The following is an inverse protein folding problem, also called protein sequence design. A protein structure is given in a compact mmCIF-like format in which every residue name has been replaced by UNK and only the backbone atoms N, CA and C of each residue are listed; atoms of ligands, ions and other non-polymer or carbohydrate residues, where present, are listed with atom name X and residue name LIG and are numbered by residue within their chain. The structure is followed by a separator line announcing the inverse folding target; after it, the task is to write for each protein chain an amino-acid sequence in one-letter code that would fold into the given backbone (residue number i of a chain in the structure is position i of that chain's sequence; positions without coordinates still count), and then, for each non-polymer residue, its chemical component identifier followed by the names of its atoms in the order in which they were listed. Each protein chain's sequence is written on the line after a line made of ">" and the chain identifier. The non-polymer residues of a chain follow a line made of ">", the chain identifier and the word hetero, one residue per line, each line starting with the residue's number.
data_IF_768127354552
#
_entry.id   IF_768127354552
#
_cell.length_a   1.000
_cell.length_b   1.000
_cell.length_c   1.000
_cell.angle_alpha   90.00
_cell.angle_beta   90.00
_cell.angle_gamma   90.00
#
_symmetry.space_group_name_H-M   'P 1'
#
loop_
_entity.id
_entity.type
_entity.pdbx_description
1 polymer ?
#
# COMPACT_ATOMS: atom_id res chain seq x y z
N UNK A 1 18.78 -2.03 29.62
CA UNK A 1 17.84 -0.77 28.68
C UNK A 1 16.87 -2.10 27.65
N UNK A 2 15.77 -2.13 27.59
CA UNK A 2 15.23 -3.19 26.71
C UNK A 2 14.18 -2.62 25.47
N UNK A 3 14.14 -2.92 24.51
CA UNK A 3 12.85 -2.30 23.57
C UNK A 3 11.40 -3.61 23.48
N UNK A 4 10.49 -2.93 23.71
CA UNK A 4 9.77 -3.29 23.44
C UNK A 4 8.68 -3.31 22.28
N UNK A 5 8.12 -4.17 21.51
CA UNK A 5 6.96 -3.92 20.46
C UNK A 5 5.71 -5.00 20.63
N UNK A 6 4.67 -4.78 19.72
CA UNK A 6 3.77 -5.60 19.70
C UNK A 6 3.46 -5.77 18.47
N UNK A 7 3.16 -6.99 18.00
CA UNK A 7 2.40 -7.38 16.74
C UNK A 7 1.21 -7.86 16.78
N UNK A 8 -0.45 -7.55 15.95
CA UNK A 8 -1.47 -8.19 16.00
C UNK A 8 -2.02 -8.52 14.74
N UNK A 9 -2.29 -10.01 14.86
CA UNK A 9 -2.28 -10.44 13.08
C UNK A 9 -3.88 -9.63 13.21
N UNK A 10 -4.62 -8.50 12.68
CA UNK A 10 -5.34 -8.13 12.23
C UNK A 10 -5.59 -6.84 12.60
N UNK A 11 -4.92 -6.30 13.33
CA UNK A 11 -4.98 -4.91 14.29
C UNK A 11 -3.94 -4.03 14.18
N UNK A 12 -2.70 -4.43 13.52
CA UNK A 12 -1.50 -3.04 13.47
C UNK A 12 -0.74 -4.04 13.04
N UNK A 13 0.38 -4.02 12.52
CA UNK A 13 1.85 -4.26 12.06
C UNK A 13 2.11 -5.90 11.57
N UNK A 14 1.43 -5.86 10.06
CA UNK A 14 2.27 -7.13 9.62
C UNK A 14 3.41 -7.57 10.16
N UNK A 15 4.46 -6.08 10.10
CA UNK A 15 5.74 -5.87 10.57
C UNK A 15 5.80 -4.98 11.84
N UNK A 16 6.80 -5.16 12.74
CA UNK A 16 7.28 -4.53 13.68
C UNK A 16 8.87 -4.06 13.59
N UNK A 17 9.45 -2.84 13.88
CA UNK A 17 10.54 -2.70 14.26
C UNK A 17 10.57 -2.11 15.61
N UNK A 18 12.13 -2.31 16.51
CA UNK A 18 12.35 -1.84 17.26
C UNK A 18 13.47 -1.72 17.60
N UNK A 19 13.73 0.02 17.41
CA UNK A 19 15.18 -0.05 17.76
C UNK A 19 15.63 0.50 18.58
N UNK A 20 17.28 0.09 19.12
CA UNK A 20 17.84 0.45 20.40
C UNK A 20 18.65 1.68 20.15
N UNK A 21 18.38 2.78 20.67
CA UNK A 21 19.66 3.92 20.73
C UNK A 21 20.97 3.28 21.54
N UNK A 22 21.95 3.83 20.92
CA UNK A 22 23.43 3.46 21.53
C UNK A 22 23.88 2.35 21.95
N UNK A 23 23.24 0.86 21.71
CA UNK A 23 23.63 -0.11 22.43
C UNK A 23 24.69 -0.57 22.60
N UNK A 24 24.76 -1.03 24.34
CA UNK A 24 25.94 -1.41 24.81
C UNK A 24 26.59 -3.21 24.00
N UNK A 25 27.56 -2.70 23.58
CA UNK A 25 28.40 -3.87 23.60
C UNK A 25 27.52 -5.69 24.88
N UNK A 26 27.06 -6.63 24.33
CA UNK A 26 26.91 -7.69 24.89
C UNK A 26 25.76 -8.79 23.58
N UNK A 27 25.30 -9.64 24.61
CA UNK A 27 23.62 -10.51 24.14
C UNK A 27 22.86 -9.76 24.13
N UNK A 28 22.01 -9.54 22.82
CA UNK A 28 20.67 -9.31 22.76
C UNK A 28 19.92 -10.53 22.44
N UNK A 29 18.72 -10.99 23.84
CA UNK A 29 17.79 -11.70 23.55
C UNK A 29 16.07 -11.29 23.26
N UNK A 30 15.88 -11.90 21.82
CA UNK A 30 15.08 -11.62 21.74
C UNK A 30 13.73 -12.61 22.48
N UNK A 31 12.24 -12.08 22.39
CA UNK A 31 11.35 -13.13 22.84
C UNK A 31 10.41 -12.64 22.38
N UNK A 32 9.46 -13.65 21.84
CA UNK A 32 8.62 -13.72 20.72
C UNK A 32 7.38 -14.41 21.82
N UNK A 33 5.95 -13.88 22.34
CA UNK A 33 4.86 -14.71 22.93
C UNK A 33 3.86 -14.06 22.02
N UNK A 34 3.58 -15.63 21.55
CA UNK A 34 2.24 -15.36 20.86
C UNK A 34 0.80 -15.61 22.28
N UNK A 35 -0.09 -14.53 21.74
CA UNK A 35 -1.46 -14.73 22.90
C UNK A 35 -2.82 -15.42 21.48
N UNK A 36 -3.13 -16.51 22.17
CA UNK A 36 -4.08 -17.04 21.31
C UNK A 36 -3.76 -17.37 19.54
N UNK A 37 -2.30 -18.07 19.37
CA UNK A 37 -1.87 -18.08 18.60
C UNK A 37 -1.96 -19.64 17.83
N UNK A 38 -2.99 -20.53 17.07
CA UNK A 38 -3.03 -21.80 16.79
C UNK A 38 -1.75 -22.36 15.79
N UNK A 39 -1.81 -21.47 14.49
CA UNK A 39 -0.82 -21.54 13.78
C UNK A 39 -0.31 -20.40 13.13
N UNK A 40 1.02 -20.17 13.40
CA UNK A 40 2.00 -18.28 12.69
C UNK A 40 3.42 -19.17 12.38
N UNK A 41 4.03 -18.43 12.27
CA UNK A 41 5.42 -18.32 11.43
C UNK A 41 5.77 -17.05 11.88
N UNK A 42 6.49 -16.16 12.55
CA UNK A 42 7.31 -14.82 12.46
C UNK A 42 9.10 -14.75 12.10
N UNK A 43 9.10 -13.96 11.18
CA UNK A 43 10.75 -13.76 10.65
C UNK A 43 11.28 -12.33 11.51
N UNK A 44 12.47 -12.69 12.12
CA UNK A 44 12.98 -11.61 12.93
C UNK A 44 14.64 -11.36 12.26
N UNK A 45 14.81 -10.23 11.40
CA UNK A 45 16.01 -9.67 11.25
C UNK A 45 16.63 -8.80 12.32
N UNK A 46 17.54 -8.21 12.14
CA UNK A 46 18.60 -7.19 12.95
C UNK A 46 19.51 -6.92 12.44
N UNK A 47 19.72 -5.48 12.72
CA UNK A 47 21.51 -4.76 12.39
C UNK A 47 21.60 -4.10 12.84
N UNK A 48 23.58 -3.73 13.50
CA UNK A 48 23.87 -2.44 13.85
C UNK A 48 24.06 -1.47 13.07
N UNK A 49 23.65 -0.59 12.96
CA UNK A 49 24.45 0.66 12.30
C UNK A 49 25.48 1.79 13.43
N UNK A 50 26.29 1.28 13.22
CA UNK A 50 27.40 2.18 13.50
C UNK A 50 27.41 3.88 13.04
N UNK A 51 27.26 4.23 11.37
CA UNK A 51 27.18 5.24 11.33
C UNK A 51 25.37 5.14 10.24
N UNK A 52 24.61 6.07 10.08
CA UNK A 52 23.79 6.16 9.27
C UNK A 52 24.00 5.41 7.45
N UNK A 53 23.75 5.10 6.71
CA UNK A 53 23.69 4.66 5.17
C UNK A 53 24.43 6.31 4.56
N UNK A 54 25.12 6.74 4.10
CA UNK A 54 25.96 7.33 3.55
C UNK A 54 25.02 7.72 2.59
N UNK A 55 24.07 8.91 2.59
CA UNK A 55 22.73 9.52 1.78
C UNK A 55 23.50 9.99 0.26
N UNK A 56 24.87 10.22 0.18
CA UNK A 56 25.56 10.59 -0.61
C UNK A 56 26.12 12.14 -0.11
N UNK A 57 26.82 13.39 -0.87
CA UNK A 57 27.00 14.34 -0.19
C UNK A 57 26.45 15.66 -0.72
N UNK A 58 25.56 16.05 -1.19
CA UNK A 58 24.14 16.90 -1.37
C UNK A 58 22.95 16.58 -1.71
N UNK A 59 22.62 15.52 -2.20
CA UNK A 59 21.24 15.41 -2.30
C UNK A 59 19.67 15.19 -1.92
N UNK A 60 18.47 15.69 -2.11
CA UNK A 60 17.64 15.32 -2.07
C UNK A 60 17.68 13.77 -1.66
N UNK A 61 17.18 13.09 -0.50
CA UNK A 61 16.80 12.18 -0.34
C UNK A 61 15.33 11.17 -0.09
N UNK A 62 15.09 11.01 -1.34
CA UNK A 62 13.70 10.83 -1.73
C UNK A 62 12.85 9.56 -1.64
N UNK A 63 11.66 9.35 -1.25
CA UNK A 63 11.07 8.18 -1.28
C UNK A 63 10.77 7.98 -2.25
N UNK A 64 10.43 6.46 -2.93
CA UNK A 64 9.53 5.85 -4.19
C UNK A 64 8.84 4.84 -3.26
N UNK A 65 7.34 5.36 -4.00
CA UNK A 65 6.11 4.77 -4.11
C UNK A 65 5.66 3.41 -4.61
N UNK A 66 5.23 2.66 -4.32
CA UNK A 66 5.06 1.23 -5.36
C UNK A 66 4.21 1.09 -4.88
N UNK A 67 2.80 0.63 -5.60
CA UNK A 67 1.94 -0.31 -5.33
C UNK A 67 1.83 -1.93 -4.78
N UNK A 68 1.05 -2.00 -3.23
CA UNK A 68 1.12 -3.48 -3.40
C UNK A 68 -0.22 -3.77 -4.11
N UNK A 69 -0.09 -4.67 -5.41
CA UNK A 69 -1.07 -4.96 -5.94
C UNK A 69 -2.46 -5.66 -5.10
N UNK A 70 -3.63 -5.58 -6.30
CA UNK A 70 -4.71 -5.84 -5.23
C UNK A 70 -4.30 -7.28 -5.04
N UNK A 71 -5.21 -7.41 -3.84
CA UNK A 71 -5.31 -9.07 -3.19
C UNK A 71 -6.20 -9.48 -2.44
N UNK A 72 -6.72 -10.80 -2.12
CA UNK A 72 -7.64 -11.27 -1.61
C UNK A 72 -9.06 -10.20 -2.09
N UNK A 73 -9.57 -10.40 -3.50
CA UNK A 73 -10.07 -9.81 -4.51
C UNK A 73 -11.55 -11.18 -4.04
N UNK A 74 -12.81 -10.43 -3.82
CA UNK A 74 -14.13 -10.66 -3.58
C UNK A 74 -14.95 -9.55 -3.60
N UNK A 75 -16.69 -10.09 -4.13
CA UNK A 75 -17.91 -9.60 -3.77
C UNK A 75 -18.61 -10.09 -2.21
N UNK A 76 -17.43 -10.14 -1.54
CA UNK A 76 -18.17 -10.70 -0.26
C UNK A 76 -18.72 -9.17 0.63
N UNK A 77 -19.95 -9.04 1.29
CA UNK A 77 -20.56 -8.23 2.31
C UNK A 77 -19.49 -7.33 3.57
N UNK A 78 -18.66 -6.99 3.46
CA UNK A 78 -17.90 -6.69 4.91
C UNK A 78 -18.80 -6.59 6.18
N UNK A 79 -18.41 -7.27 7.31
CA UNK A 79 -19.30 -7.07 8.32
C UNK A 79 -18.08 -6.59 9.20
N UNK A 80 -17.00 -6.49 9.50
CA UNK A 80 -16.13 -5.50 9.37
C UNK A 80 -15.54 -4.42 8.94
N UNK A 81 -15.14 -3.35 9.64
CA UNK A 81 -14.70 -2.03 8.73
C UNK A 81 -13.36 -1.52 8.80
N UNK A 82 -12.32 -2.90 8.97
CA UNK A 82 -11.21 -2.81 9.10
C UNK A 82 -10.67 -1.95 10.21
N UNK A 83 -11.26 -1.83 11.66
CA UNK A 83 -10.54 -1.29 12.84
C UNK A 83 -9.81 -2.27 13.34
N UNK A 84 -9.34 -1.40 14.24
CA UNK A 84 -8.29 -2.19 14.98
C UNK A 84 -8.12 -3.00 15.89
N UNK A 85 -8.08 -4.27 15.43
CA UNK A 85 -7.64 -5.70 16.56
C UNK A 85 -8.43 -6.96 15.47
N UNK A 86 -9.27 -6.56 14.89
CA UNK A 86 -10.27 -7.82 14.08
C UNK A 86 -9.64 -8.21 12.54
N UNK A 87 -9.43 -9.11 12.63
CA UNK A 87 -9.35 -9.97 11.07
C UNK A 87 -10.92 -9.78 10.26
N UNK A 88 -9.82 -8.86 9.00
CA UNK A 88 -11.37 -8.87 7.71
C UNK A 88 -12.53 -9.88 8.05
N UNK A 89 -13.83 -9.84 8.21
CA UNK A 89 -15.01 -10.74 8.08
C UNK A 89 -15.57 -10.07 7.20
N UNK A 90 -16.48 -11.62 6.46
CA UNK A 90 -17.09 -10.79 5.39
C UNK A 90 -18.40 -12.13 5.08
N UNK A 91 -19.74 -11.78 4.62
CA UNK A 91 -21.03 -12.60 4.35
C UNK A 91 -21.09 -12.58 2.93
N UNK A 92 -20.99 -14.09 2.71
CA UNK A 92 -21.14 -14.49 0.90
C UNK A 92 -22.55 -14.30 1.03
N UNK A 93 -23.57 -13.20 0.08
CA UNK A 93 -24.78 -12.43 0.05
C UNK A 93 -25.17 -12.75 -1.62
N UNK A 94 -24.27 -13.72 -2.14
CA UNK A 94 -24.87 -13.88 -3.63
C UNK A 94 -24.03 -12.56 -3.98
N UNK A 95 -22.92 -11.89 -3.63
CA UNK A 95 -22.24 -10.91 -4.64
C UNK A 95 -22.82 -9.73 -5.05
N UNK A 96 -24.34 -8.88 -5.02
CA UNK A 96 -25.59 -8.37 -5.21
C UNK A 96 -25.57 -7.42 -3.79
N UNK A 97 -25.31 -7.80 -2.52
CA UNK A 97 -24.58 -6.85 -1.41
C UNK A 97 -23.83 -6.84 -1.14
N UNK A 98 -22.27 -6.25 -1.64
CA UNK A 98 -21.28 -5.88 -1.32
C UNK A 98 -20.77 -4.73 -1.19
N UNK A 99 -21.56 -4.18 -0.80
CA UNK A 99 -20.71 -2.36 -0.87
C UNK A 99 -21.54 -2.37 1.05
N UNK A 100 -20.68 -1.51 1.06
CA UNK A 100 -20.95 -0.47 2.82
C UNK A 100 -22.55 0.40 2.26
N UNK A 101 -23.21 0.10 3.18
CA UNK A 101 -24.38 1.09 3.56
C UNK A 101 -24.04 2.59 2.64
N UNK A 102 -23.05 3.46 3.38
CA UNK A 102 -22.42 4.50 3.10
C UNK A 102 -21.43 4.47 1.70
N UNK A 103 -20.95 3.79 1.39
CA UNK A 103 -20.90 3.58 -0.64
C UNK A 103 -21.89 3.91 -0.98
N UNK A 104 -22.72 3.00 -0.71
CA UNK A 104 -24.43 3.40 -1.75
C UNK A 104 -24.18 4.54 -1.54
N UNK A 105 -24.79 4.87 -0.65
CA UNK A 105 -25.74 6.38 0.15
C UNK A 105 -24.40 7.29 -0.73
N UNK A 106 -23.54 7.43 -1.12
CA UNK A 106 -22.39 8.70 -1.61
C UNK A 106 -22.00 8.63 -2.28
N UNK A 107 -21.99 7.02 -3.19
CA UNK A 107 -21.20 6.84 -4.10
C UNK A 107 -22.83 6.27 -5.25
N UNK A 108 -23.11 5.75 -5.01
CA UNK A 108 -24.74 5.17 -5.64
C UNK A 108 -23.68 3.93 -5.66
N UNK A 109 -23.15 3.26 -5.57
CA UNK A 109 -22.07 2.32 -5.63
C UNK A 109 -23.04 0.96 -5.71
N UNK A 110 -23.18 -0.07 -6.66
CA UNK A 110 -23.87 -1.23 -6.43
C UNK A 110 -23.45 -2.47 -6.36
N UNK A 111 -22.50 -3.13 -6.55
CA UNK A 111 -22.01 -4.07 -6.42
C UNK A 111 -20.43 -3.85 -6.90
N UNK A 112 -19.79 -3.63 -5.15
CA UNK A 112 -18.36 -3.38 -5.17
C UNK A 112 -17.33 -5.03 -5.51
N UNK A 113 -16.80 -4.77 -5.55
CA UNK A 113 -15.46 -5.86 -5.82
C UNK A 113 -14.54 -5.10 -4.95
N UNK A 114 -14.23 -5.43 -3.84
CA UNK A 114 -13.88 -5.40 -2.68
C UNK A 114 -11.90 -5.91 -2.79
N UNK A 115 -10.65 -5.75 -2.23
CA UNK A 115 -9.46 -6.55 -2.17
C UNK A 115 -9.05 -5.93 -1.56
N UNK A 116 -8.01 -6.28 -0.71
CA UNK A 116 -6.67 -5.07 -0.17
C UNK A 116 -6.16 -4.85 -1.12
N UNK A 117 -5.03 -3.74 -0.49
CA UNK A 117 -3.76 -3.45 -1.62
C UNK A 117 -3.27 -1.91 -0.71
N UNK A 118 -2.26 -1.55 -1.16
CA UNK A 118 -1.51 -1.09 -0.51
C UNK A 118 -0.61 -0.20 -0.83
N UNK A 119 -0.15 0.75 -0.43
CA UNK A 119 1.60 1.74 -0.80
C UNK A 119 2.70 1.19 -0.07
N UNK A 120 3.71 1.13 -0.59
CA UNK A 120 4.86 1.00 -0.05
C UNK A 120 6.11 2.07 -0.30
N UNK A 121 6.98 2.37 0.55
CA UNK A 121 8.38 3.27 0.14
C UNK A 121 9.13 2.52 -0.02
N UNK A 122 9.94 2.68 -0.93
CA UNK A 122 11.29 1.71 -1.44
C UNK A 122 12.16 2.83 -1.79
N UNK A 123 12.59 3.69 -1.73
CA UNK A 123 13.55 5.11 -1.43
C UNK A 123 14.20 4.48 -0.37
N UNK A 124 15.47 5.27 -0.42
CA UNK A 124 16.23 6.15 0.61
C UNK A 124 15.37 6.65 1.86
N UNK A 125 14.99 7.18 0.87
CA UNK A 125 13.95 8.53 1.82
C UNK A 125 12.72 8.46 2.16
N UNK A 126 12.26 8.75 3.87
CA UNK A 126 10.87 8.86 4.07
C UNK A 126 9.92 9.19 3.60
N UNK A 127 8.62 9.10 3.34
CA UNK A 127 7.79 9.98 3.15
C UNK A 127 7.20 10.63 3.91
N UNK A 128 7.18 11.85 3.95
CA UNK A 128 6.92 13.04 5.53
C UNK A 128 6.11 13.76 5.08
N UNK A 129 4.89 13.81 5.17
CA UNK A 129 3.76 14.59 4.85
C UNK A 129 3.12 15.42 6.15
N UNK A 130 2.85 16.53 5.81
CA UNK A 130 2.04 17.33 6.86
C UNK A 130 1.25 18.44 6.44
N UNK A 131 0.52 18.78 7.21
CA UNK A 131 -0.50 20.21 7.21
C UNK A 131 -0.78 20.52 8.11
N UNK A 132 -1.18 22.14 7.91
CA UNK A 132 -1.57 23.00 9.27
C UNK A 132 -2.61 23.01 9.28
N UNK A 133 -2.98 23.32 10.66
CA UNK A 133 -3.88 23.62 11.06
C UNK A 133 -4.78 22.16 11.76
N UNK A 134 -5.47 22.28 13.20
CA UNK A 134 -6.11 21.60 14.10
C UNK A 134 -7.66 21.00 14.08
N UNK A 135 -8.25 21.58 13.32
CA UNK A 135 -9.53 22.13 13.25
C UNK A 135 -9.68 20.59 12.43
N UNK A 136 -10.86 19.84 12.56
CA UNK A 136 -11.70 19.55 11.10
C UNK A 136 -12.57 19.93 10.72
N UNK A 137 -12.38 20.20 9.38
CA UNK A 137 -12.67 21.71 8.62
C UNK A 137 -12.65 20.64 6.92
N UNK A 138 -12.44 21.84 5.63
CA UNK A 138 -12.40 21.68 4.26
C UNK A 138 -11.18 20.59 4.04
N UNK A 139 -10.87 20.75 3.08
CA UNK A 139 -9.35 20.01 1.77
C UNK A 139 -8.29 21.40 2.78
N UNK A 140 -7.30 20.65 3.13
CA UNK A 140 -6.05 21.92 3.63
C UNK A 140 -4.91 21.38 2.60
N UNK A 141 -3.78 22.65 2.28
CA UNK A 141 -2.43 22.18 1.62
C UNK A 141 -1.78 21.11 2.49
N UNK A 142 -1.27 20.50 1.85
CA UNK A 142 -0.36 19.14 1.98
C UNK A 142 0.88 19.82 1.76
N UNK A 143 1.79 19.64 2.31
CA UNK A 143 3.18 19.91 2.26
C UNK A 143 4.22 18.20 2.42
N UNK A 144 4.93 17.81 0.95
CA UNK A 144 6.17 16.93 1.37
C UNK A 144 7.39 17.91 2.11
N UNK A 145 7.98 17.06 3.48
CA UNK A 145 9.23 17.39 4.02
C UNK A 145 10.12 16.48 3.08
N UNK A 146 11.23 17.30 2.13
CA UNK A 146 11.94 16.24 1.56
C UNK A 146 12.71 16.38 2.30
N UNK A 147 14.12 15.50 2.76
CA UNK A 147 15.16 15.57 3.62
C UNK A 147 16.53 15.58 2.61
N UNK A 148 17.30 15.76 2.91
CA UNK A 148 18.88 16.23 2.25
C UNK A 148 19.80 15.43 2.75
N UNK A 149 20.77 14.78 1.92
CA UNK A 149 22.00 13.80 2.70
C UNK A 149 22.65 14.62 3.65
N UNK A 150 22.81 15.99 3.58
CA UNK A 150 23.60 16.75 4.69
C UNK A 150 22.65 16.62 6.62
N UNK A 151 21.80 16.01 6.24
CA UNK A 151 20.32 16.07 7.47
C UNK A 151 19.48 17.19 7.47
N UNK A 152 20.01 18.72 6.24
CA UNK A 152 19.06 19.68 6.31
C UNK A 152 18.13 19.05 5.51
N UNK A 153 16.78 20.17 5.46
CA UNK A 153 15.36 19.39 4.69
C UNK A 153 15.12 21.01 4.40
N UNK A 154 13.83 20.49 3.50
CA UNK A 154 12.69 22.11 2.95
C UNK A 154 11.73 21.14 2.35
N UNK A 155 10.01 22.17 2.75
CA UNK A 155 9.13 21.72 2.55
C UNK A 155 8.49 22.08 1.20
N UNK A 156 7.78 21.00 0.69
CA UNK A 156 7.18 21.59 -0.72
C UNK A 156 5.78 20.92 -0.81
N UNK A 157 4.85 21.62 -1.86
CA UNK A 157 3.61 21.47 -1.78
C UNK A 157 3.70 20.12 -2.29
N UNK A 158 2.62 19.12 -1.82
CA UNK A 158 2.15 17.66 -1.86
C UNK A 158 0.84 17.38 -2.21
N UNK A 159 0.18 18.40 -2.38
CA UNK A 159 -1.36 18.13 -3.12
C UNK A 159 -2.26 18.29 -1.66
N UNK A 160 -3.51 17.74 -2.00
CA UNK A 160 -4.49 17.88 -0.44
C UNK A 160 -4.54 17.24 0.55
N UNK A 161 -4.71 17.06 1.96
CA UNK A 161 -5.26 16.35 2.85
C UNK A 161 -6.92 16.54 3.10
N UNK A 162 -7.55 15.58 3.28
CA UNK A 162 -9.18 15.11 2.73
C UNK A 162 -9.29 14.69 4.50
N UNK A 163 -10.06 15.09 5.07
CA UNK A 163 -11.11 14.57 6.39
C UNK A 163 -11.89 13.47 6.23
N UNK A 164 -11.63 12.14 6.23
CA UNK A 164 -12.45 11.04 5.96
C UNK A 164 -13.31 10.77 6.76
N UNK A 165 -14.55 10.88 7.04
CA UNK A 165 -15.71 11.02 7.86
C UNK A 165 -15.73 9.67 8.37
N UNK A 166 -16.15 8.36 7.68
CA UNK A 166 -16.11 6.92 8.51
C UNK A 166 -14.68 7.12 9.16
N UNK A 167 -13.50 7.30 8.72
CA UNK A 167 -12.23 6.99 9.73
C UNK A 167 -11.77 8.22 10.63
N UNK A 168 -12.75 9.23 10.84
CA UNK A 168 -12.22 9.56 11.57
C UNK A 168 -10.69 10.35 11.84
N UNK A 169 -10.29 10.80 10.69
CA UNK A 169 -8.90 11.29 10.27
C UNK A 169 -8.80 11.55 9.24
N UNK A 170 -7.79 12.64 9.22
CA UNK A 170 -7.27 13.52 7.99
C UNK A 170 -5.98 12.35 6.91
N UNK A 171 -6.46 11.94 5.43
CA UNK A 171 -6.10 11.23 4.34
C UNK A 171 -5.17 12.24 3.31
N UNK A 172 -4.02 11.40 2.81
CA UNK A 172 -3.69 12.30 2.00
C UNK A 172 -4.32 11.80 1.24
N UNK A 173 -4.63 12.89 0.16
CA UNK A 173 -5.78 12.74 -0.79
C UNK A 173 -5.13 12.11 -1.93
N UNK A 174 -6.30 11.39 -2.92
CA UNK A 174 -5.40 11.01 -4.41
C UNK A 174 -4.00 10.37 -3.95
N UNK A 175 -3.95 9.60 -3.14
CA UNK A 175 -2.37 8.57 -2.69
C UNK A 175 -2.66 7.40 -4.04
N UNK A 176 -3.74 7.30 -3.96
CA UNK A 176 -3.98 5.99 -5.09
C UNK A 176 -4.79 5.86 -5.83
N UNK A 177 -4.39 6.07 -7.28
CA UNK A 177 -5.37 5.74 -8.33
C UNK A 177 -6.04 4.04 -8.59
N UNK A 178 -7.15 3.93 -8.87
CA UNK A 178 -7.37 2.37 -9.33
C UNK A 178 -8.93 2.84 -10.54
N UNK A 179 -8.71 1.59 -11.40
CA UNK A 179 -9.29 1.57 -12.80
C UNK A 179 -8.95 -0.17 -13.07
N UNK A 180 -10.89 -0.47 -13.56
CA UNK A 180 -10.82 -1.79 -13.94
C UNK A 180 -10.96 -1.67 -15.41
N UNK A 181 -10.20 -2.54 -15.50
CA UNK A 181 -10.22 -2.60 -17.81
C UNK A 181 -10.79 -4.42 -17.72
N UNK A 182 -12.02 -4.61 -18.74
CA UNK A 182 -12.23 -5.64 -19.37
C UNK A 182 -11.48 -6.33 -20.30
N UNK A 183 -10.58 -7.86 -19.95
CA UNK A 183 -9.80 -8.43 -21.13
C UNK A 183 -10.90 -8.53 -22.24
N UNK A 184 -10.64 -7.88 -23.59
CA UNK A 184 -11.02 -8.24 -24.68
C UNK A 184 -10.51 -8.75 -25.59
N UNK A 185 -9.57 -9.05 -25.50
CA UNK A 185 -8.62 -10.06 -26.02
C UNK A 185 -7.24 -10.15 -25.26
N UNK A 186 -7.73 -11.86 -25.00
CA UNK A 186 -5.98 -12.55 -24.33
C UNK A 186 -4.81 -12.36 -25.45
N UNK A 187 -4.90 -12.74 -26.23
CA UNK A 187 -3.69 -12.59 -27.48
C UNK A 187 -3.21 -11.62 -27.49
N UNK A 188 -4.01 -10.11 -27.33
CA UNK A 188 -3.19 -9.20 -27.90
C UNK A 188 -3.01 -8.29 -26.54
N UNK A 189 -3.60 -8.94 -25.42
CA UNK A 189 -3.27 -8.12 -24.39
C UNK A 189 -4.01 -6.70 -24.68
N UNK A 190 -5.20 -6.77 -25.54
CA UNK A 190 -6.67 -5.75 -25.67
C UNK A 190 -7.52 -5.59 -24.37
N UNK A 191 -7.34 -3.93 -23.43
CA UNK A 191 -8.27 -4.03 -22.92
C UNK A 191 -9.48 -3.02 -23.12
N UNK A 192 -10.22 -2.91 -21.98
CA UNK A 192 -11.59 -1.94 -22.53
C UNK A 192 -11.79 -1.25 -20.98
N UNK A 193 -11.70 0.13 -20.78
CA UNK A 193 -12.15 0.30 -19.30
C UNK A 193 -13.43 0.12 -19.06
N UNK A 194 -14.00 -1.19 -18.00
CA UNK A 194 -14.98 -0.99 -17.46
C UNK A 194 -15.28 -0.64 -16.02
N UNK A 195 -14.33 0.55 -15.86
CA UNK A 195 -15.33 1.73 -14.74
C UNK A 195 -14.22 3.05 -15.00
N UNK A 196 -14.86 3.70 -14.29
CA UNK A 196 -13.97 5.26 -13.97
C UNK A 196 -12.99 4.95 -13.18
N UNK A 197 -12.15 5.77 -13.39
CA UNK A 197 -10.91 6.00 -12.67
C UNK A 197 -11.34 6.69 -11.35
N UNK A 198 -10.72 6.10 -10.19
CA UNK A 198 -11.17 6.73 -8.80
C UNK A 198 -9.76 6.49 -8.11
N UNK A 199 -9.67 7.75 -7.26
CA UNK A 199 -8.84 8.32 -6.54
C UNK A 199 -9.32 7.97 -5.26
N UNK A 200 -8.01 7.07 -4.38
CA UNK A 200 -8.38 6.70 -2.82
C UNK A 200 -7.24 7.45 -2.03
N UNK A 201 -7.52 7.76 -0.99
CA UNK A 201 -7.05 8.69 0.12
C UNK A 201 -6.33 7.61 1.78
N UNK A 202 -5.30 7.71 1.83
CA UNK A 202 -4.10 7.24 2.75
C UNK A 202 -3.93 8.17 3.95
N UNK A 203 -4.46 7.17 4.98
CA UNK A 203 -3.36 7.97 6.11
C UNK A 203 -2.53 6.53 6.46
N UNK A 204 -1.38 7.05 5.72
CA UNK A 204 0.12 6.43 5.76
C UNK A 204 -0.10 5.86 7.53
N UNK A 205 -0.10 4.19 7.16
CA UNK A 205 0.67 3.69 8.36
C UNK A 205 1.73 2.84 7.91
N UNK A 206 3.06 2.85 8.91
CA UNK A 206 3.60 1.30 8.48
C UNK A 206 2.85 0.54 9.30
N UNK A 207 2.61 -0.70 8.66
CA UNK A 207 1.90 -1.77 8.94
C UNK A 207 3.03 -2.83 7.83
N UNK A 208 3.67 -2.88 7.20
CA UNK A 208 4.44 -3.79 6.59
C UNK A 208 5.82 -3.51 6.27
N UNK A 209 6.47 -4.49 6.50
CA UNK A 209 8.04 -4.54 5.95
C UNK A 209 8.00 -4.88 4.74
N UNK A 210 8.68 -4.29 3.56
CA UNK A 210 8.75 -4.47 2.42
C UNK A 210 9.57 -5.62 1.89
N UNK A 211 10.84 -5.64 2.09
CA UNK A 211 12.00 -6.48 1.17
C UNK A 211 12.50 -6.96 2.69
N UNK A 212 12.40 -8.36 2.71
CA UNK A 212 12.87 -9.39 3.63
C UNK A 212 14.65 -8.71 3.78
N UNK A 213 15.30 -8.72 2.39
CA UNK A 213 16.45 -9.12 2.58
C UNK A 213 17.36 -7.57 2.68
N UNK A 214 16.77 -6.35 2.32
CA UNK A 214 17.28 -4.56 2.20
C UNK A 214 16.94 -4.17 3.76
N UNK A 215 18.16 -3.64 4.31
CA UNK A 215 18.23 -2.89 5.07
C UNK A 215 17.97 -1.31 4.93
N UNK A 216 16.59 -0.21 5.04
CA UNK A 216 16.77 0.95 4.91
C UNK A 216 17.29 1.91 5.85
N UNK A 217 17.72 3.27 5.62
CA UNK A 217 17.99 3.90 6.35
C UNK A 217 16.60 4.27 7.65
N UNK A 218 16.74 4.72 9.18
CA UNK A 218 16.04 4.72 10.11
C UNK A 218 16.11 6.71 9.93
N UNK A 219 14.66 6.87 9.76
CA UNK A 219 14.84 8.43 10.07
C UNK A 219 13.74 8.98 11.43
N UNK A 220 14.36 10.05 11.47
CA UNK A 220 13.17 10.74 12.73
C UNK A 220 12.04 11.10 11.83
N UNK A 221 10.45 10.49 12.73
CA UNK A 221 9.61 10.75 11.82
C UNK A 221 8.94 12.26 12.26
N UNK A 222 8.59 12.52 11.15
CA UNK A 222 7.76 13.75 11.24
C UNK A 222 6.75 14.37 10.39
N UNK A 223 5.35 14.71 10.93
CA UNK A 223 4.14 14.32 10.29
C UNK A 223 3.64 12.63 10.62
N UNK A 224 2.63 13.08 8.97
CA UNK A 224 1.98 11.11 8.81
C UNK A 224 3.22 10.59 7.65
N UNK A 225 2.95 9.55 6.67
CA UNK A 225 4.00 8.62 5.90
C UNK A 225 3.97 7.87 6.28
N UNK A 226 5.56 6.90 5.33
CA UNK A 226 5.86 5.65 5.30
C UNK A 226 7.27 6.33 5.63
N UNK A 227 7.94 4.81 6.63
CA UNK A 227 9.37 4.94 6.60
C UNK A 227 10.01 4.35 5.55
N UNK A 228 11.50 4.44 4.95
CA UNK A 228 12.13 3.70 3.79
C UNK A 228 11.70 2.31 3.98
N UNK A 229 11.50 1.51 3.16
CA UNK A 229 10.97 0.06 3.61
C UNK A 229 10.11 -0.46 4.32
N UNK A 230 9.23 0.54 4.83
CA UNK A 230 7.68 -0.08 5.08
C UNK A 230 6.48 0.75 4.51
N UNK A 231 5.25 -0.51 4.58
CA UNK A 231 4.08 -0.22 3.53
C UNK A 231 2.98 0.22 4.24
N UNK A 232 2.03 0.39 3.54
CA UNK A 232 0.84 0.86 4.66
C UNK A 232 -0.68 -0.18 3.68
N UNK A 233 -1.09 -1.21 4.27
CA UNK A 233 -1.72 -1.58 3.90
C UNK A 233 -3.52 -1.57 4.34
N UNK A 234 -4.38 -1.65 3.23
CA UNK A 234 -5.86 -1.21 3.46
C UNK A 234 -6.07 -2.65 2.77
N UNK A 235 -7.18 -3.26 4.05
CA UNK A 235 -7.46 -4.57 4.15
C UNK A 235 -9.02 -4.44 3.31
N UNK A 236 -9.40 -5.71 2.74
CA UNK A 236 -10.27 -5.97 1.64
C UNK A 236 -12.08 -4.95 2.74
N UNK A 237 -11.98 -5.09 3.62
CA UNK A 237 -13.61 -4.77 4.66
C UNK A 237 -13.67 -3.21 4.77
N UNK A 238 -12.46 -2.29 5.15
CA UNK A 238 -12.75 -1.24 4.83
C UNK A 238 -12.95 -0.47 3.84
N UNK A 239 -14.23 0.54 4.53
CA UNK A 239 -14.63 1.76 4.47
C UNK A 239 -14.16 2.24 2.92
N UNK A 240 -14.65 2.03 1.37
CA UNK A 240 -14.14 2.74 0.06
C UNK A 240 -12.60 2.55 -0.53
N UNK A 241 -12.38 0.73 0.45
CA UNK A 241 -11.36 -0.02 -0.73
C UNK A 241 -12.22 -0.89 -1.31
N UNK A 242 -13.03 -0.38 -2.66
CA UNK A 242 -13.73 -1.21 -4.04
C UNK A 242 -13.74 -0.76 -5.50
N UNK A 243 -13.52 -1.59 -5.97
CA UNK A 243 -14.25 -1.06 -7.96
C UNK A 243 -16.09 -1.27 -7.49
N UNK A 244 -16.53 -0.06 -7.88
CA UNK A 244 -18.22 -0.67 -8.02
C UNK A 244 -17.86 -1.24 -9.70
N UNK A 245 -17.80 -2.14 -9.31
CA UNK A 245 -18.31 -3.97 -10.91
C UNK A 245 -19.36 -3.02 -11.52
N UNK A 246 -20.49 -2.68 -10.37
CA UNK A 246 -22.02 -2.15 -11.24
C UNK A 246 -22.35 -3.36 -11.88
N UNK A 247 -22.65 -3.51 -13.39
CA UNK A 247 -23.55 -4.41 -14.62
C UNK A 247 -22.19 -4.96 -15.16
N UNK A 248 -20.89 -5.04 -14.53
CA UNK A 248 -20.44 -5.69 -15.66
C UNK A 248 -20.29 -7.40 -15.48
N UNK A 249 -20.38 -7.73 -16.90
CA UNK A 249 -20.51 -9.32 -17.00
C UNK A 249 -19.49 -10.19 -16.46
N UNK A 250 -19.97 -11.49 -16.23
CA UNK A 250 -18.61 -12.63 -16.06
C UNK A 250 -17.51 -12.46 -17.05
N UNK A 251 -16.21 -12.43 -16.74
CA UNK A 251 -15.12 -11.86 -17.74
C UNK A 251 -13.88 -12.25 -17.04
N UNK A 252 -12.75 -11.75 -17.70
CA UNK A 252 -11.46 -11.43 -17.02
C UNK A 252 -11.58 -10.13 -17.28
N UNK A 253 -10.53 -9.92 -16.34
CA UNK A 253 -10.51 -7.91 -15.69
C UNK A 253 -9.19 -7.58 -15.17
N UNK A 254 -8.74 -6.59 -15.00
CA UNK A 254 -7.25 -6.17 -15.03
C UNK A 254 -7.93 -5.36 -13.91
N UNK A 255 -7.36 -5.38 -12.77
CA UNK A 255 -7.42 -4.24 -11.66
C UNK A 255 -6.30 -3.37 -11.90
N UNK A 256 -5.97 -2.44 -12.38
CA UNK A 256 -4.63 -1.43 -12.51
C UNK A 256 -4.98 -0.59 -11.42
N UNK A 257 -3.55 -0.13 -10.93
CA UNK A 257 -3.64 0.63 -9.73
C UNK A 257 -1.95 1.43 -9.58
N UNK A 258 -2.28 3.06 -9.28
CA UNK A 258 -0.96 3.62 -9.12
C UNK A 258 -0.92 4.32 -8.58
N UNK A 259 -0.11 4.50 -7.40
CA UNK A 259 0.87 5.66 -6.45
C UNK A 259 0.81 6.95 -6.75
N UNK A 260 0.42 7.83 -5.89
CA UNK A 260 0.73 9.10 -6.49
C UNK A 260 0.36 9.27 -8.03
N UNK A 261 -1.09 9.23 -8.31
CA UNK A 261 -1.55 9.22 -9.45
C UNK A 261 -1.82 11.08 -9.62
N UNK A 262 -1.65 12.06 -9.24
CA UNK A 262 -1.33 13.27 -9.08
C UNK A 262 -0.26 14.23 -9.13
N UNK A 263 0.99 12.86 -9.34
CA UNK A 263 2.70 13.77 -9.12
C UNK A 263 2.38 14.63 -7.66
N UNK A 264 1.97 14.27 -7.13
CA UNK A 264 2.14 15.31 -5.48
C UNK A 264 3.22 15.21 -5.23
N UNK A 265 3.79 13.88 -4.56
CA UNK A 265 4.79 13.32 -4.22
C UNK A 265 5.82 13.59 -5.13
N UNK A 266 7.37 14.16 -4.39
CA UNK A 266 8.49 13.89 -5.09
C UNK A 266 9.27 12.54 -5.04
N UNK A 267 9.34 12.01 -6.00
CA UNK A 267 9.64 10.11 -5.76
C UNK A 267 11.17 10.35 -5.95
N UNK A 268 12.20 9.37 -6.00
CA UNK A 268 13.47 8.94 -6.55
C UNK A 268 13.05 8.41 -7.62
N UNK A 269 11.87 7.75 -8.02
CA UNK A 269 11.52 7.03 -9.35
C UNK A 269 9.75 7.61 -9.33
N UNK A 270 9.28 8.13 -10.56
CA UNK A 270 8.23 8.32 -11.11
C UNK A 270 7.13 6.56 -11.69
N UNK A 271 8.64 5.81 -12.39
CA UNK A 271 8.31 4.78 -13.29
C UNK A 271 7.58 3.69 -13.05
N UNK A 272 7.95 3.41 -11.34
CA UNK A 272 7.48 2.29 -10.75
C UNK A 272 6.20 2.34 -10.18
N UNK A 273 5.46 3.13 -9.84
CA UNK A 273 4.23 3.56 -9.40
C UNK A 273 2.87 2.90 -9.81
N UNK A 274 3.18 1.75 -10.81
CA UNK A 274 2.03 1.14 -11.75
C UNK A 274 2.04 -0.48 -10.44
N UNK A 275 1.26 -0.69 -10.88
CA UNK A 275 0.75 -2.11 -10.41
C UNK A 275 -1.13 -3.10 -10.77
N UNK A 276 -0.72 -4.31 -10.81
CA UNK A 276 -1.70 -4.56 -11.24
C UNK A 276 -2.12 -6.53 -11.12
N UNK A 277 -3.22 -6.50 -10.85
CA UNK A 277 -4.01 -7.66 -10.85
C UNK A 277 -5.05 -8.07 -11.87
N UNK A 278 -4.27 -9.42 -12.62
CA UNK A 278 -5.49 -10.22 -13.33
C UNK A 278 -6.73 -10.90 -12.51
N UNK A 279 -7.40 -10.99 -12.62
CA UNK A 279 -8.75 -11.82 -12.24
C UNK A 279 -9.91 -12.19 -13.12
N UNK A 280 -10.27 -13.13 -12.41
CA UNK A 280 -11.91 -13.97 -13.47
C UNK A 280 -12.64 -13.59 -12.36
N UNK A 281 -13.78 -13.09 -12.64
CA UNK A 281 -15.00 -12.91 -12.60
C UNK A 281 -15.80 -14.09 -12.96
N UNK A 282 -16.90 -14.87 -12.19
CA UNK A 282 -17.90 -15.75 -12.44
C UNK A 282 -18.81 -15.73 -11.17
N UNK A 283 -20.21 -15.48 -11.85
CA UNK A 283 -21.03 -14.78 -10.99
C UNK A 283 -20.53 -13.86 -9.59
N UNK A 284 -20.61 -14.41 -8.51
CA UNK A 284 -20.22 -13.80 -7.56
C UNK A 284 -18.60 -14.26 -6.67
N UNK A 285 -18.01 -15.06 -7.52
CA UNK A 285 -16.57 -15.65 -7.38
C UNK A 285 -15.47 -15.05 -8.54
N UNK A 286 -14.66 -14.74 -7.53
CA UNK A 286 -13.63 -13.92 -7.53
C UNK A 286 -12.07 -14.66 -7.80
N UNK A 287 -11.87 -15.39 -9.01
CA UNK A 287 -10.34 -15.79 -8.79
C UNK A 287 -9.17 -14.64 -9.41
N UNK A 288 -8.16 -14.66 -8.63
CA UNK A 288 -7.20 -13.75 -8.88
C UNK A 288 -6.20 -14.85 -9.59
N UNK A 289 -5.56 -14.29 -10.54
CA UNK A 289 -4.93 -15.24 -11.93
C UNK A 289 -3.00 -14.88 -11.66
N UNK A 290 -3.32 -13.44 -11.77
CA UNK A 290 -1.65 -12.89 -11.77
C UNK A 290 -1.77 -11.82 -10.97
N UNK A 291 -0.75 -10.86 -10.24
CA UNK A 291 -0.56 -9.93 -9.62
C UNK A 291 1.03 -9.58 -10.61
N UNK A 292 1.14 -7.91 -10.43
CA UNK A 292 2.41 -7.63 -11.02
C UNK A 292 2.90 -6.16 -10.78
N UNK A 293 4.18 -5.57 -10.60
CA UNK A 293 4.15 -4.13 -11.21
C UNK A 293 4.14 -3.98 -12.55
N UNK A 294 3.83 -2.57 -12.86
CA UNK A 294 4.02 -2.46 -14.56
C UNK A 294 2.27 -2.54 -14.65
N UNK A 295 1.97 -1.87 -16.07
CA UNK A 295 0.86 -1.33 -16.10
C UNK A 295 -0.51 -2.52 -16.05
N UNK A 296 -0.25 -3.51 -16.61
CA UNK A 296 -0.88 -4.61 -16.95
C UNK A 296 -0.21 -5.55 -17.20
N UNK A 297 -0.79 -7.31 -16.88
CA UNK A 297 -0.31 -8.53 -17.63
C UNK A 297 0.25 -8.77 -18.93
N UNK A 298 -0.10 -7.79 -20.25
CA UNK A 298 0.84 -7.65 -21.19
C UNK A 298 1.55 -6.85 -21.10
N UNK A 299 2.20 -6.29 -20.34
CA UNK A 299 3.14 -4.95 -20.21
C UNK A 299 4.76 -5.87 -20.37
N UNK A 300 5.40 -5.78 -21.45
CA UNK A 300 6.52 -6.32 -21.54
C UNK A 300 7.67 -6.20 -20.59
N UNK A 301 7.28 -5.51 -19.59
CA UNK A 301 8.33 -4.63 -18.14
C UNK A 301 7.79 -5.05 -17.48
N UNK A 302 6.67 -5.66 -17.39
CA UNK A 302 6.19 -6.46 -15.92
C UNK A 302 6.77 -7.37 -15.05
N UNK A 303 7.01 -6.79 -13.58
CA UNK A 303 7.65 -7.80 -12.90
C UNK A 303 6.20 -8.71 -12.18
N UNK A 304 6.52 -9.89 -12.12
CA UNK A 304 5.07 -10.47 -11.67
C UNK A 304 5.51 -10.91 -9.80
N UNK A 305 4.54 -10.71 -9.03
CA UNK A 305 4.92 -10.91 -7.81
C UNK A 305 3.79 -11.80 -6.82
N UNK A 306 4.16 -12.04 -5.96
CA UNK A 306 3.19 -12.97 -4.86
C UNK A 306 1.88 -12.05 -4.81
N UNK A 307 0.91 -12.79 -4.65
CA UNK A 307 -0.46 -11.91 -3.32
C UNK A 307 0.03 -11.99 -2.53
N UNK A 308 -0.57 -11.29 -1.56
CA UNK A 308 -0.75 -10.77 -0.11
C UNK A 308 0.47 -9.40 0.48
N UNK A 309 0.29 -9.45 1.37
CA UNK A 309 1.32 -8.36 2.10
C UNK A 309 2.67 -8.61 1.74
N UNK A 310 2.84 -9.60 1.37
CA UNK A 310 4.88 -9.61 1.09
C UNK A 310 5.16 -10.24 0.01
N UNK A 311 4.44 -9.45 -1.12
CA UNK A 311 4.72 -10.26 -2.79
C UNK A 311 6.15 -9.74 -3.12
N UNK A 312 6.91 -10.79 -2.86
CA UNK A 312 8.06 -10.72 -3.65
C UNK A 312 8.51 -10.77 -4.91
N UNK A 313 9.18 -10.41 -5.64
CA UNK A 313 9.21 -10.57 -6.91
C UNK A 313 9.96 -11.90 -7.44
N UNK A 314 8.97 -12.60 -7.94
CA UNK A 314 9.16 -14.10 -8.81
C UNK A 314 10.55 -14.08 -9.60
N UNK A 315 11.14 -14.13 -9.16
CA UNK A 315 13.04 -15.02 -9.50
C UNK A 315 13.00 -14.61 -11.12
N UNK A 316 12.27 -13.83 -12.19
CA UNK A 316 12.50 -13.42 -12.90
C UNK A 316 13.61 -12.22 -13.60
N UNK A 317 14.47 -12.50 -14.29
CA UNK A 317 15.36 -11.55 -15.06
C UNK A 317 14.70 -10.41 -15.94
N UNK A 318 14.41 -9.42 -15.68
CA UNK A 318 13.66 -7.68 -16.44
C UNK A 318 14.60 -7.75 -17.57
N UNK A 319 14.11 -7.88 -18.79
CA UNK A 319 14.68 -6.88 -20.35
C UNK A 319 15.68 -6.40 -19.63
N UNK A 320 16.73 -6.09 -20.69
CA UNK A 320 17.30 -4.22 -19.68
C UNK A 320 16.96 -3.26 -20.39
N UNK A 321 16.01 -3.84 -21.72
CA UNK A 321 15.70 -2.48 -22.16
C UNK A 321 14.41 -1.66 -20.95
N UNK A 322 14.06 -2.12 -20.12
CA UNK A 322 12.79 -1.59 -18.93
C UNK A 322 13.67 -0.80 -17.90
N UNK A 323 12.74 0.07 -17.42
CA UNK A 323 13.29 0.92 -16.35
C UNK A 323 13.57 0.16 -15.47
N UNK A 324 14.42 1.02 -14.45
CA UNK A 324 14.87 0.20 -13.50
C UNK A 324 13.67 0.06 -12.39
N UNK A 325 13.40 -1.17 -11.83
CA UNK A 325 12.38 -1.13 -10.37
C UNK A 325 12.33 -0.58 -9.39
N UNK A 326 13.71 -0.41 -9.06
CA UNK A 326 14.10 0.27 -7.78
C UNK A 326 15.04 1.27 -8.15
N UNK A 327 15.09 2.36 -7.53
CA UNK A 327 16.31 3.40 -7.38
C UNK A 327 16.87 3.76 -6.30
#
# INVERSE_FOLDING_TARGET
>A
SGGQTRVDTGGGLYSSEVLIASPPPGVYKLRVVGNDITDSNFRVRAKLEDELPSLGTDGAVLPNLQVLPPHEASFLFPVTNGGLGDPPQGLDLGGSASCHPEEHAEELAKRCLRFAYGIRNTGLGPLQLHYEGSSVGPDKLMYQRVQRADGSFYDREAGMVRYHKTHGHYHHAAAVGLQLFEVTNRKTGSLEPASAIRTKGFAHREELLREWDTFYPVWQRFGFGLSAGLADIYEWDRPGNYIDFGLNPDGLYVVQMQADPVEGVTESNELDNFGYTLLRVTGSDVKLIEAGRGLHPWDPCKIVVGFGGHPDPRGLARAKKCPPDTT
#
